data_IF_899533491774
#
_entry.id   IF_899533491774
#
_cell.length_a   1.000
_cell.length_b   1.000
_cell.length_c   1.000
_cell.angle_alpha   90.00
_cell.angle_beta   90.00
_cell.angle_gamma   90.00
#
_symmetry.space_group_name_H-M   'P 1'
#
loop_
_entity.id
_entity.type
_entity.pdbx_description
1 polymer ?
#
# COMPACT_ATOMS: atom_id res chain seq x y z
N UNK A 1 25.48 -7.72 -7.01
CA UNK A 1 24.29 -6.93 -6.64
C UNK A 1 25.32 -5.74 -6.62
N UNK A 2 25.17 -4.70 -7.24
CA UNK A 2 26.15 -2.91 -7.29
C UNK A 2 26.01 -2.91 -5.48
N UNK A 3 26.49 -2.52 -5.13
CA UNK A 3 26.89 -1.48 -3.78
C UNK A 3 26.05 -0.24 -3.71
N UNK A 4 25.26 -0.61 -3.00
CA UNK A 4 24.36 1.29 -2.68
C UNK A 4 24.82 1.37 -1.69
N UNK A 5 25.67 3.17 -1.52
CA UNK A 5 25.92 3.14 -0.69
C UNK A 5 24.94 4.87 -0.07
N UNK A 6 25.17 4.97 1.14
CA UNK A 6 23.99 6.06 1.19
C UNK A 6 23.93 7.49 0.67
N UNK A 7 24.61 7.50 0.00
CA UNK A 7 24.61 8.83 -0.48
C UNK A 7 23.91 8.49 -2.00
N UNK A 8 23.89 7.40 -2.48
CA UNK A 8 22.69 6.99 -3.60
C UNK A 8 21.14 7.30 -3.23
N UNK A 9 20.76 6.91 -1.85
CA UNK A 9 19.81 6.67 -0.97
C UNK A 9 19.20 8.17 -0.83
N UNK A 10 20.45 8.96 -0.50
CA UNK A 10 19.34 10.41 -0.16
C UNK A 10 19.48 11.23 -1.47
N UNK A 11 20.39 10.77 -2.60
CA UNK A 11 20.26 12.22 -3.64
C UNK A 11 18.96 11.20 -4.29
N UNK A 12 18.09 10.06 -4.22
CA UNK A 12 17.25 9.67 -4.69
C UNK A 12 15.96 10.13 -4.26
N UNK A 13 16.07 10.01 -2.50
CA UNK A 13 14.85 10.72 -1.41
C UNK A 13 14.82 12.36 -2.24
N UNK A 14 16.26 13.14 -2.57
CA UNK A 14 16.42 14.25 -2.96
C UNK A 14 15.42 14.78 -4.12
N UNK A 15 14.90 13.26 -5.10
CA UNK A 15 13.93 13.27 -6.55
C UNK A 15 15.46 13.29 -7.23
N UNK A 16 16.84 12.99 -7.24
CA UNK A 16 17.78 13.05 -8.42
C UNK A 16 17.77 11.48 -9.04
N UNK A 17 16.96 11.82 -10.60
CA UNK A 17 16.38 11.15 -11.50
C UNK A 17 17.46 9.91 -11.40
N UNK A 18 18.85 10.14 -11.69
CA UNK A 18 20.03 9.64 -11.99
C UNK A 18 20.21 8.18 -10.77
N UNK A 19 20.04 8.42 -9.52
CA UNK A 19 19.85 7.95 -8.00
C UNK A 19 18.98 7.20 -8.16
N UNK A 20 17.29 7.62 -8.08
CA UNK A 20 16.60 6.68 -8.06
C UNK A 20 16.69 5.71 -9.32
N UNK A 21 17.05 5.88 -10.70
CA UNK A 21 17.03 4.92 -11.87
C UNK A 21 18.58 4.09 -11.75
N UNK A 22 19.56 4.19 -11.16
CA UNK A 22 20.56 3.36 -10.20
C UNK A 22 20.48 2.08 -9.59
N UNK A 23 19.13 2.66 -8.35
CA UNK A 23 18.80 1.76 -7.10
C UNK A 23 17.65 0.77 -7.96
N UNK A 24 16.32 1.68 -9.29
CA UNK A 24 15.79 0.85 -9.54
C UNK A 24 16.56 -0.70 -10.74
N UNK A 25 17.52 -0.36 -10.91
CA UNK A 25 18.32 -1.29 -12.22
C UNK A 25 19.03 -2.14 -11.11
N UNK A 26 19.31 -1.65 -9.94
CA UNK A 26 20.25 -3.00 -9.12
C UNK A 26 19.07 -3.60 -8.61
N UNK A 27 17.56 -3.43 -8.22
CA UNK A 27 16.99 -4.27 -7.55
C UNK A 27 15.93 -5.03 -8.93
N UNK A 28 16.13 -4.21 -10.00
CA UNK A 28 15.13 -5.06 -11.39
C UNK A 28 14.82 -6.80 -10.96
N UNK A 29 16.02 -7.19 -11.13
CA UNK A 29 16.09 -8.98 -11.03
C UNK A 29 15.12 -9.29 -9.75
N UNK A 30 15.29 -8.47 -8.56
CA UNK A 30 14.69 -9.03 -7.37
C UNK A 30 13.16 -8.70 -7.75
N UNK A 31 12.84 -7.90 -7.95
CA UNK A 31 11.68 -7.01 -8.29
C UNK A 31 10.89 -8.46 -9.32
N UNK A 32 11.51 -8.90 -10.79
CA UNK A 32 11.58 -9.60 -11.60
C UNK A 32 10.79 -11.00 -10.89
N UNK A 33 11.45 -11.50 -10.33
CA UNK A 33 11.71 -12.50 -10.13
C UNK A 33 10.83 -13.17 -8.52
N UNK A 34 10.39 -11.39 -7.82
CA UNK A 34 9.25 -11.82 -7.15
C UNK A 34 7.81 -11.95 -7.93
N UNK A 35 7.51 -10.72 -8.27
CA UNK A 35 6.47 -10.84 -9.10
C UNK A 35 6.11 -11.94 -10.32
N UNK A 36 7.50 -12.75 -10.75
CA UNK A 36 7.10 -14.16 -11.62
C UNK A 36 6.53 -15.31 -10.55
N UNK A 37 6.73 -15.26 -9.31
CA UNK A 37 5.84 -15.78 -8.44
C UNK A 37 4.91 -15.97 -7.55
N UNK A 38 4.73 -14.27 -7.69
CA UNK A 38 3.47 -13.64 -7.28
C UNK A 38 2.44 -13.77 -8.03
N UNK A 39 2.47 -13.71 -9.00
CA UNK A 39 1.42 -13.62 -10.37
C UNK A 39 0.56 -14.56 -10.04
N UNK A 40 -1.01 -14.29 -10.30
CA UNK A 40 -1.70 -15.60 -10.42
C UNK A 40 -2.93 -14.83 -11.64
N UNK A 41 -4.04 -15.68 -11.39
CA UNK A 41 -5.19 -15.09 -12.52
C UNK A 41 -5.76 -13.19 -12.14
N UNK A 42 -5.60 -13.36 -11.06
CA UNK A 42 -6.21 -12.15 -10.30
C UNK A 42 -5.16 -11.13 -10.58
N UNK A 43 -4.11 -11.57 -10.16
CA UNK A 43 -2.90 -10.68 -9.65
C UNK A 43 -1.54 -10.52 -11.14
N UNK A 44 -1.68 -9.93 -12.48
CA UNK A 44 -0.39 -10.23 -13.22
C UNK A 44 0.65 -10.20 -12.80
N UNK A 45 1.53 -9.99 -13.82
CA UNK A 45 3.09 -10.22 -13.50
C UNK A 45 3.36 -8.74 -13.70
N UNK A 46 2.72 -7.86 -14.34
CA UNK A 46 2.37 -6.42 -15.04
C UNK A 46 2.52 -5.53 -13.20
N UNK A 47 1.59 -5.58 -12.67
CA UNK A 47 0.72 -5.48 -11.74
C UNK A 47 1.47 -5.61 -10.46
N UNK A 48 2.21 -6.80 -10.26
CA UNK A 48 3.14 -7.57 -9.21
C UNK A 48 4.45 -6.51 -9.40
N UNK A 49 5.18 -6.45 -10.82
CA UNK A 49 5.80 -5.40 -10.86
C UNK A 49 5.85 -4.00 -10.65
N UNK A 50 4.65 -3.46 -10.99
CA UNK A 50 4.56 -2.02 -10.25
C UNK A 50 4.60 -2.32 -8.56
N UNK A 51 3.70 -2.82 -8.05
CA UNK A 51 3.47 -2.64 -6.98
C UNK A 51 5.30 -2.91 -5.85
N UNK A 52 5.87 -4.04 -6.44
CA UNK A 52 7.52 -4.37 -6.46
C UNK A 52 7.82 -2.79 -6.32
N UNK A 53 7.63 -2.19 -7.57
CA UNK A 53 8.78 -0.74 -7.85
C UNK A 53 8.34 0.51 -6.97
N UNK A 54 6.61 0.14 -6.71
CA UNK A 54 6.36 1.15 -5.63
C UNK A 54 6.69 0.75 -3.76
N UNK A 55 6.86 -0.65 -3.73
CA UNK A 55 7.68 -1.27 -2.43
C UNK A 55 9.05 -0.68 -2.29
N UNK A 56 9.86 -0.68 -3.33
CA UNK A 56 11.29 0.02 -3.94
C UNK A 56 11.47 1.24 -3.25
N UNK A 57 10.47 2.09 -4.04
CA UNK A 57 10.50 3.28 -3.74
C UNK A 57 9.80 4.00 -2.10
N UNK A 58 9.16 2.99 -1.62
CA UNK A 58 8.82 3.21 -0.08
C UNK A 58 10.41 2.86 0.53
N UNK A 59 10.72 2.09 0.55
CA UNK A 59 12.06 1.40 0.81
C UNK A 59 12.93 2.86 0.80
N UNK A 60 13.55 3.32 -0.69
CA UNK A 60 13.81 4.58 -0.67
C UNK A 60 13.86 5.75 0.14
N UNK A 61 12.88 6.05 0.76
CA UNK A 61 12.41 6.94 1.08
C UNK A 61 12.22 6.61 3.08
N UNK A 62 11.77 5.62 3.05
CA UNK A 62 12.05 4.95 4.68
C UNK A 62 12.98 4.83 5.54
N UNK A 63 13.65 4.43 4.50
CA UNK A 63 15.26 3.60 4.98
C UNK A 63 15.80 4.30 6.13
N UNK A 64 16.63 3.57 7.23
CA UNK A 64 17.87 4.48 8.43
C UNK A 64 18.67 3.36 8.43
N UNK A 65 20.13 3.69 8.32
CA UNK A 65 20.52 3.34 8.44
C UNK A 65 21.61 2.66 10.34
N UNK A 66 21.11 3.48 10.75
CA UNK A 66 21.29 2.96 11.91
C UNK A 66 20.19 1.83 13.02
N UNK A 67 19.55 1.46 12.15
CA UNK A 67 18.56 0.55 12.45
C UNK A 67 18.83 -1.31 12.05
N UNK A 68 20.26 -1.35 11.55
CA UNK A 68 21.16 -2.19 12.01
C UNK A 68 20.57 -3.28 10.94
N UNK A 69 20.15 -2.92 9.81
CA UNK A 69 19.87 -3.88 8.74
C UNK A 69 20.18 -2.92 7.66
N UNK A 70 20.91 -3.66 6.39
CA UNK A 70 21.28 -3.23 5.24
C UNK A 70 20.46 -2.59 4.20
N UNK A 71 20.60 -1.75 3.67
CA UNK A 71 18.92 -1.25 2.81
C UNK A 71 18.73 -2.25 2.00
N UNK A 72 19.76 -2.92 1.20
CA UNK A 72 19.29 -4.97 0.55
C UNK A 72 18.21 -4.79 1.31
N UNK A 73 18.67 -5.57 2.55
CA UNK A 73 18.13 -6.43 3.30
C UNK A 73 16.66 -5.60 3.33
N UNK A 74 16.37 -4.66 3.91
CA UNK A 74 15.24 -4.01 3.95
C UNK A 74 14.44 -3.47 3.19
N UNK A 75 14.91 -3.28 1.72
CA UNK A 75 14.23 -2.77 0.04
C UNK A 75 13.43 -4.18 -0.02
N UNK A 76 14.27 -5.42 0.01
CA UNK A 76 13.74 -6.51 -0.12
C UNK A 76 12.55 -7.34 0.09
N UNK A 77 12.38 -6.66 1.84
CA UNK A 77 11.02 -6.86 2.37
C UNK A 77 10.14 -6.02 2.23
N UNK A 78 10.44 -4.45 1.83
CA UNK A 78 8.79 -3.33 1.43
C UNK A 78 8.60 -3.86 -0.07
N UNK A 79 9.52 -4.82 -1.05
CA UNK A 79 9.25 -4.92 -2.38
C UNK A 79 8.16 -6.49 -2.11
N UNK A 80 8.84 -7.31 -1.35
CA UNK A 80 7.80 -8.40 -1.52
C UNK A 80 6.33 -8.07 -0.50
N UNK A 81 6.51 -7.41 0.51
CA UNK A 81 5.30 -7.10 1.53
C UNK A 81 4.49 -5.69 0.93
N UNK A 82 5.04 -5.21 -0.57
CA UNK A 82 3.56 -4.36 -1.22
C UNK A 82 3.35 -5.46 -2.20
N UNK A 83 3.87 -6.12 -2.72
CA UNK A 83 3.29 -7.18 -3.66
C UNK A 83 2.38 -8.20 -3.47
N UNK A 84 3.07 -8.79 -1.85
CA UNK A 84 1.54 -9.40 -1.30
C UNK A 84 0.55 -8.85 -0.93
N UNK A 85 0.78 -7.40 -0.15
CA UNK A 85 -0.43 -6.78 -0.10
C UNK A 85 -1.31 -6.65 -0.78
N UNK A 86 -0.85 -5.65 -2.43
CA UNK A 86 -1.88 -5.68 -3.54
C UNK A 86 -2.24 -7.28 -3.66
N UNK A 87 -1.42 -8.17 -3.70
CA UNK A 87 -2.06 -9.75 -4.47
C UNK A 87 -3.82 -10.18 -3.69
N UNK A 88 -3.24 -9.42 -2.13
CA UNK A 88 -3.94 -10.01 -1.13
C UNK A 88 -5.76 -9.18 -1.46
N UNK A 89 -5.38 -7.90 -1.66
CA UNK A 89 -6.34 -6.80 -1.71
C UNK A 89 -7.10 -7.00 -3.45
N UNK A 90 -6.59 -7.79 -4.20
CA UNK A 90 -6.88 -8.54 -5.91
C UNK A 90 -7.69 -9.36 -5.63
N UNK A 91 -7.52 -10.47 -4.94
CA UNK A 91 -8.33 -11.65 -4.76
C UNK A 91 -9.23 -11.45 -4.03
N UNK A 92 -9.67 -10.21 -3.13
CA UNK A 92 -10.47 -10.15 -2.64
C UNK A 92 -11.33 -9.38 -3.05
N UNK A 93 -11.23 -8.54 -4.13
CA UNK A 93 -11.64 -7.89 -5.20
C UNK A 93 -12.52 -8.77 -5.90
N UNK A 94 -12.23 -9.74 -6.15
CA UNK A 94 -12.53 -11.02 -7.90
C UNK A 94 -13.48 -11.74 -6.38
N UNK A 95 -13.35 -11.92 -5.11
CA UNK A 95 -14.31 -12.44 -4.52
C UNK A 95 -15.24 -11.84 -4.26
N UNK A 96 -15.22 -10.25 -4.18
CA UNK A 96 -16.19 -9.70 -3.87
C UNK A 96 -17.41 -8.97 -5.43
N UNK A 97 -16.71 -9.25 -6.46
CA UNK A 97 -17.10 -9.17 -7.89
C UNK A 97 -18.19 -9.96 -7.84
N UNK A 98 -17.59 -11.31 -7.83
CA UNK A 98 -18.33 -12.53 -8.18
C UNK A 98 -19.04 -13.07 -7.20
N UNK A 99 -19.22 -12.30 -5.58
CA UNK A 99 -20.06 -13.21 -4.69
C UNK A 99 -21.46 -11.39 -4.85
N UNK A 100 -21.27 -10.32 -5.62
CA UNK A 100 -22.07 -9.36 -6.24
C UNK A 100 -22.62 -9.34 -7.31
N UNK A 101 -22.07 -10.20 -8.34
CA UNK A 101 -22.16 -10.33 -10.05
C UNK A 101 -23.61 -10.16 -9.89
N UNK A 102 -24.87 -9.00 -10.00
CA UNK A 102 -26.07 -9.19 -10.54
C UNK A 102 -25.38 -9.98 -12.08
N UNK A 103 -26.48 -10.42 -12.50
CA UNK A 103 -27.05 -10.62 -13.94
C UNK A 103 -26.57 -9.31 -14.81
N UNK A 104 -25.92 -9.48 -16.17
CA UNK A 104 -25.60 -8.43 -16.87
C UNK A 104 -26.94 -8.03 -17.56
N UNK A 105 -28.03 -7.12 -17.28
CA UNK A 105 -29.01 -6.94 -18.15
C UNK A 105 -28.01 -5.65 -18.71
N UNK A 106 -28.19 -5.51 -20.33
CA UNK A 106 -27.83 -4.96 -21.05
C UNK A 106 -27.53 -3.00 -21.20
N UNK A 107 -28.11 -2.97 -20.05
CA UNK A 107 -28.78 -1.51 -19.93
C UNK A 107 -27.75 -0.34 -19.73
N UNK A 108 -26.56 -1.10 -19.08
CA UNK A 108 -25.70 -0.18 -18.13
C UNK A 108 -24.58 -0.09 -18.94
N UNK A 109 -24.28 1.59 -19.35
CA UNK A 109 -23.29 2.56 -19.76
C UNK A 109 -21.86 1.89 -18.89
N UNK A 110 -21.04 1.22 -19.21
CA UNK A 110 -19.70 0.86 -18.36
C UNK A 110 -18.80 2.61 -19.05
N UNK A 111 -18.81 3.11 -17.53
CA UNK A 111 -17.74 4.35 -17.44
C UNK A 111 -16.66 3.87 -18.04
N UNK A 112 -15.92 4.39 -18.93
CA UNK A 112 -14.52 4.71 -19.46
C UNK A 112 -13.17 5.44 -18.71
N UNK A 113 -12.26 4.84 -19.36
CA UNK A 113 -10.95 5.25 -18.18
C UNK A 113 -10.46 6.47 -17.33
N UNK A 114 -11.89 7.37 -17.09
CA UNK A 114 -11.27 8.45 -16.90
C UNK A 114 -11.69 8.34 -15.11
N UNK A 115 -11.58 7.21 -14.47
CA UNK A 115 -11.83 7.07 -13.19
C UNK A 115 -11.20 6.92 -12.52
N UNK A 116 -9.28 7.65 -12.82
CA UNK A 116 -8.28 7.86 -12.22
C UNK A 116 -8.26 9.21 -11.61
N UNK A 117 -8.48 10.09 -12.52
CA UNK A 117 -8.38 11.26 -11.99
C UNK A 117 -9.56 11.78 -10.83
N UNK A 118 -11.28 11.29 -11.10
CA UNK A 118 -12.06 11.67 -9.92
C UNK A 118 -11.54 11.20 -8.82
N UNK A 119 -10.56 10.31 -8.46
CA UNK A 119 -10.27 9.91 -6.80
C UNK A 119 -9.40 10.35 -6.07
N UNK A 120 -9.05 11.05 -6.54
CA UNK A 120 -8.33 12.24 -5.74
C UNK A 120 -8.87 13.53 -4.91
N UNK A 121 -9.84 13.78 -5.69
CA UNK A 121 -10.35 14.62 -5.24
C UNK A 121 -11.55 14.22 -3.94
N UNK A 122 -12.52 13.47 -4.43
CA UNK A 122 -13.30 12.14 -3.69
C UNK A 122 -12.30 12.21 -2.24
N UNK A 123 -11.29 11.61 -2.31
CA UNK A 123 -10.54 10.97 -1.86
C UNK A 123 -9.69 12.37 -0.21
N UNK A 124 -9.75 13.41 -0.95
CA UNK A 124 -9.66 14.49 0.17
C UNK A 124 -11.02 14.94 0.53
N UNK A 125 -12.02 15.01 -0.10
CA UNK A 125 -13.03 15.20 0.60
C UNK A 125 -13.61 14.39 1.79
N UNK A 126 -12.97 12.91 1.65
CA UNK A 126 -13.53 11.52 2.30
C UNK A 126 -12.57 11.65 3.73
N UNK A 127 -11.48 12.03 3.57
CA UNK A 127 -10.43 12.45 4.42
C UNK A 127 -10.73 13.21 5.71
N UNK A 128 -11.79 14.51 4.89
CA UNK A 128 -12.09 15.77 5.73
C UNK A 128 -13.28 15.48 6.72
N UNK A 129 -14.32 14.21 5.49
CA UNK A 129 -15.75 13.85 6.74
C UNK A 129 -15.03 12.91 7.39
N UNK A 130 -13.96 12.13 7.64
CA UNK A 130 -13.68 10.85 8.36
C UNK A 130 -13.19 12.25 9.79
N UNK A 131 -12.21 12.81 9.09
CA UNK A 131 -11.81 14.02 10.18
C UNK A 131 -12.79 14.67 10.69
N UNK A 132 -13.50 15.16 10.48
CA UNK A 132 -15.02 15.77 11.56
C UNK A 132 -15.82 14.62 11.76
N UNK A 133 -15.76 13.33 11.73
CA UNK A 133 -16.75 12.55 12.28
C UNK A 133 -16.23 11.45 13.15
N UNK A 134 -14.80 11.20 12.91
CA UNK A 134 -13.87 10.51 13.86
C UNK A 134 -13.60 11.22 15.33
N UNK A 135 -13.29 10.95 16.87
CA UNK A 135 -12.68 11.59 17.83
C UNK A 135 -10.78 11.19 17.02
N UNK A 136 -10.36 11.68 17.47
CA UNK A 136 -8.69 11.85 17.45
C UNK A 136 -7.96 10.59 17.38
N UNK A 137 -8.34 9.80 18.63
CA UNK A 137 -7.93 8.14 18.45
C UNK A 137 -8.82 7.02 17.44
N UNK A 138 -9.84 7.56 16.90
CA UNK A 138 -10.69 7.05 15.70
C UNK A 138 -9.63 7.22 14.63
N UNK A 139 -9.44 8.25 14.23
CA UNK A 139 -8.98 8.92 13.48
C UNK A 139 -7.48 8.67 13.32
N UNK A 140 -6.70 8.07 14.03
CA UNK A 140 -5.01 7.49 14.36
C UNK A 140 -4.89 5.99 14.29
N UNK A 141 -6.43 5.54 14.53
CA UNK A 141 -6.73 4.37 14.34
C UNK A 141 -7.06 4.02 12.87
N UNK A 142 -7.47 4.73 12.53
CA UNK A 142 -8.13 4.72 11.08
C UNK A 142 -7.26 5.15 10.00
N UNK A 143 -6.28 6.14 10.63
CA UNK A 143 -5.05 6.44 9.45
C UNK A 143 -4.02 5.15 9.44
N UNK A 144 -3.77 4.58 10.80
CA UNK A 144 -2.71 3.32 10.46
C UNK A 144 -3.34 2.26 9.87
N UNK A 145 -4.66 1.82 10.24
CA UNK A 145 -5.09 0.73 9.49
C UNK A 145 -5.46 1.15 8.25
N UNK A 146 -6.00 2.40 7.30
CA UNK A 146 -5.80 2.50 5.70
C UNK A 146 -4.09 2.06 5.25
N UNK A 147 -3.33 2.88 6.45
CA UNK A 147 -1.78 1.99 6.17
C UNK A 147 -1.16 0.91 6.33
N UNK A 148 -2.25 -0.19 6.44
CA UNK A 148 -1.80 -1.67 6.10
C UNK A 148 -1.29 -2.26 7.46
N UNK A 149 -1.46 -1.39 8.84
CA UNK A 149 -1.42 -1.73 10.05
C UNK A 149 -1.88 -3.15 10.75
N UNK A 150 -1.00 -3.71 11.21
CA UNK A 150 -2.18 -5.00 11.46
C UNK A 150 -2.58 -4.77 13.25
N UNK A 151 -3.33 -4.93 13.66
CA UNK A 151 -4.17 -4.55 14.91
C UNK A 151 -3.11 -4.78 15.95
N UNK A 152 -2.03 -5.85 15.82
CA UNK A 152 -1.33 -5.77 17.22
C UNK A 152 0.03 -4.50 16.68
N UNK A 153 0.03 -4.29 15.65
CA UNK A 153 1.17 -3.81 15.23
C UNK A 153 0.22 -1.81 15.93
N UNK A 154 -0.84 -1.48 15.38
CA UNK A 154 -1.47 -0.53 15.69
C UNK A 154 -2.01 0.03 17.50
N UNK A 155 -1.86 -0.96 18.29
CA UNK A 155 -2.04 -1.36 19.32
C UNK A 155 -0.36 -1.19 19.69
N UNK A 156 0.67 -1.38 20.00
CA UNK A 156 1.90 -1.22 20.08
C UNK A 156 2.14 0.22 19.55
N UNK A 157 1.65 1.04 18.46
CA UNK A 157 1.93 1.97 17.96
C UNK A 157 0.91 3.23 19.13
N UNK A 158 0.23 2.99 19.57
CA UNK A 158 -0.86 3.79 20.08
C UNK A 158 -0.82 3.66 21.51
N UNK A 159 0.01 2.67 22.32
CA UNK A 159 0.13 2.18 23.59
C UNK A 159 -1.42 1.99 24.07
N UNK A 160 -2.13 1.07 23.21
CA UNK A 160 -3.47 0.56 23.57
C UNK A 160 -3.63 -0.59 23.40
N UNK A 161 -4.42 -1.50 24.20
CA UNK A 161 -4.66 -3.03 23.51
C UNK A 161 -5.11 -3.12 22.30
N UNK A 162 -4.80 -4.45 21.73
CA UNK A 162 -5.74 -4.67 20.23
C UNK A 162 -7.09 -4.81 20.56
N UNK A 163 -7.44 -5.04 21.97
CA UNK A 163 -9.28 -5.33 21.74
C UNK A 163 -9.97 -3.55 21.80
N UNK A 164 -9.14 -2.69 21.85
CA UNK A 164 -9.11 -1.16 22.10
C UNK A 164 -9.57 -0.78 20.89
N UNK A 165 -8.40 -1.30 19.82
CA UNK A 165 -7.97 -1.40 18.34
C UNK A 165 -9.45 -1.14 17.74
N UNK A 166 -9.59 -2.80 18.18
CA UNK A 166 -10.72 -3.71 16.91
C UNK A 166 -12.18 -2.59 17.21
N UNK A 167 -12.33 -2.43 18.75
CA UNK A 167 -13.71 -1.18 18.89
C UNK A 167 -13.34 -0.03 18.51
N UNK A 168 -12.14 0.48 18.21
CA UNK A 168 -12.18 1.96 17.53
C UNK A 168 -12.81 1.53 15.91
N UNK A 169 -12.19 0.06 15.35
CA UNK A 169 -12.56 0.28 14.08
C UNK A 169 -14.13 -0.05 13.52
N UNK A 170 -14.60 -0.63 14.84
CA UNK A 170 -16.35 -1.07 14.50
C UNK A 170 -16.73 0.37 14.80
N UNK A 171 -16.33 1.37 16.06
CA UNK A 171 -16.84 2.47 15.83
C UNK A 171 -16.79 3.51 14.61
N UNK A 172 -15.43 3.29 14.05
CA UNK A 172 -14.94 3.90 12.89
C UNK A 172 -16.12 3.93 11.68
N UNK A 173 -16.17 2.40 11.14
CA UNK A 173 -17.54 1.66 10.41
C UNK A 173 -18.56 1.94 10.22
N UNK A 174 -19.16 2.36 11.97
CA UNK A 174 -20.80 3.10 12.19
C UNK A 174 -20.65 4.27 11.80
N UNK A 175 -19.62 5.30 12.09
CA UNK A 175 -20.04 6.35 12.01
C UNK A 175 -19.37 6.84 10.43
N UNK A 176 -18.72 6.26 9.99
CA UNK A 176 -18.41 6.66 8.06
C UNK A 176 -19.77 5.91 7.30
N UNK A 177 -20.26 5.02 7.02
CA UNK A 177 -21.20 4.13 7.08
C UNK A 177 -22.84 5.21 7.14
N UNK A 178 -22.66 6.36 7.97
CA UNK A 178 -24.05 7.00 7.90
C UNK A 178 -23.39 8.61 7.23
#
# INVERSE_FOLDING_TARGET
MQNISTEHIEGARMGNAKEIQFIFDAFKPSVYSCAAKLRSESFDFEDAVQEGNIGLFKAILSYRENKGASFTTYAKKCILNNMLSARQAAIAQKHAVLTNALPLDDSILLPSFETDFINREQNREFIRIARQKLSDYEFLVFSLYTMQYSYGEIASITGKSEKSVNNAIQRIHNKLRK
#
